data_IF_289320492946
#
_entry.id   IF_289320492946
#
_cell.length_a   1.000
_cell.length_b   1.000
_cell.length_c   1.000
_cell.angle_alpha   90.00
_cell.angle_beta   90.00
_cell.angle_gamma   90.00
#
_symmetry.space_group_name_H-M   'P 1'
#
loop_
_entity.id
_entity.type
_entity.pdbx_description
1 polymer ?
#
# COMPACT_ATOMS: atom_id res chain seq x y z
N UNK A 1 44.08 2.35 -7.83
CA UNK A 1 42.71 2.29 -7.57
C UNK A 1 41.23 1.81 -7.88
N UNK A 2 41.46 0.56 -8.02
CA UNK A 2 40.12 -0.04 -8.50
C UNK A 2 38.90 0.68 -8.44
N UNK A 3 38.02 0.91 -8.72
CA UNK A 3 36.62 1.72 -8.51
C UNK A 3 35.49 0.65 -8.65
N UNK A 4 35.16 -0.23 -7.37
CA UNK A 4 34.06 -1.32 -7.52
C UNK A 4 32.92 -0.96 -8.25
N UNK A 5 32.81 -1.47 -9.20
CA UNK A 5 31.25 -0.66 -10.80
C UNK A 5 30.55 -1.56 -9.38
N UNK A 6 29.66 -0.94 -8.66
CA UNK A 6 28.30 -1.77 -7.68
C UNK A 6 27.44 -2.21 -8.52
N UNK A 7 27.46 -3.58 -9.19
CA UNK A 7 25.59 -3.84 -9.64
C UNK A 7 25.26 -3.48 -9.35
N UNK A 8 24.58 -3.08 -9.79
CA UNK A 8 22.68 -2.64 -9.09
C UNK A 8 22.24 -3.85 -9.51
N UNK A 9 21.84 -4.67 -8.06
CA UNK A 9 21.09 -5.80 -7.79
C UNK A 9 19.56 -5.14 -8.40
N UNK A 10 19.11 -6.23 -9.46
CA UNK A 10 17.65 -5.45 -9.62
C UNK A 10 16.86 -6.26 -8.63
N UNK A 11 17.05 -5.57 -7.57
CA UNK A 11 15.83 -5.46 -6.68
C UNK A 11 14.63 -5.62 -6.95
N UNK A 12 14.38 -6.74 -7.04
CA UNK A 12 12.63 -6.93 -6.96
C UNK A 12 11.37 -6.61 -5.77
N UNK A 13 10.60 -5.60 -6.74
CA UNK A 13 9.46 -4.93 -5.26
C UNK A 13 9.03 -5.99 -4.25
N UNK A 14 8.62 -5.59 -3.38
CA UNK A 14 7.98 -5.87 -2.53
C UNK A 14 6.80 -6.35 -2.54
N UNK A 15 6.03 -7.01 -2.95
CA UNK A 15 4.29 -7.25 -2.99
C UNK A 15 3.74 -7.00 -1.71
N UNK A 16 2.68 -5.82 -1.70
CA UNK A 16 1.86 -5.26 -0.86
C UNK A 16 0.55 -5.26 -1.31
N UNK A 17 -0.39 -5.35 -0.15
CA UNK A 17 -2.13 -5.42 -0.91
C UNK A 17 -2.60 -4.31 0.52
N UNK A 18 -3.56 -3.53 -0.13
CA UNK A 18 -4.22 -2.61 0.90
C UNK A 18 -5.30 -3.39 1.12
N UNK A 19 -5.58 -3.49 2.64
CA UNK A 19 -6.84 -4.44 3.28
C UNK A 19 -7.47 -2.84 3.69
N UNK A 20 -9.03 -3.05 4.42
CA UNK A 20 -9.65 -2.39 5.40
C UNK A 20 -9.03 -2.98 6.74
N UNK A 21 -8.86 -1.78 7.44
CA UNK A 21 -8.42 -2.12 8.69
C UNK A 21 -9.71 -2.62 9.77
N UNK A 22 -9.10 -4.03 10.41
CA UNK A 22 -10.43 -4.43 11.03
C UNK A 22 -11.55 -3.97 11.97
N UNK A 23 -10.32 -3.38 12.77
CA UNK A 23 -11.24 -2.33 13.67
C UNK A 23 -11.93 -0.82 13.31
N UNK A 24 -11.32 -0.46 11.79
CA UNK A 24 -12.19 0.78 11.59
C UNK A 24 -12.30 0.65 10.24
N UNK A 25 -13.46 0.60 9.74
CA UNK A 25 -13.62 0.72 8.60
C UNK A 25 -13.26 2.09 7.52
N UNK A 26 -12.49 3.03 8.22
CA UNK A 26 -11.88 4.39 7.46
C UNK A 26 -11.06 4.40 7.36
N UNK A 27 -9.99 3.52 7.96
CA UNK A 27 -8.67 3.08 7.67
C UNK A 27 -8.07 1.89 6.85
N UNK A 28 -7.02 2.00 6.56
CA UNK A 28 -6.33 0.74 5.67
C UNK A 28 -5.08 0.40 6.54
N UNK A 29 -5.09 -0.70 6.26
CA UNK A 29 -3.96 -1.56 6.60
C UNK A 29 -2.78 -1.72 4.83
N UNK A 30 -2.01 -1.68 4.97
CA UNK A 30 -0.72 -2.26 3.82
C UNK A 30 -0.07 -3.37 4.22
N UNK A 31 -0.29 -4.74 3.72
CA UNK A 31 0.07 -5.53 4.22
C UNK A 31 1.06 -6.45 3.25
N UNK A 32 2.30 -6.60 3.61
CA UNK A 32 3.58 -7.34 3.01
C UNK A 32 2.95 -8.44 2.31
N UNK A 33 2.76 -9.18 1.08
CA UNK A 33 2.43 -10.83 0.51
C UNK A 33 3.85 -11.44 1.38
N UNK A 34 4.85 -11.43 1.21
CA UNK A 34 6.01 -12.06 1.20
C UNK A 34 6.26 -12.52 2.74
N UNK A 35 6.96 -13.39 3.07
CA UNK A 35 7.53 -14.14 3.80
C UNK A 35 6.22 -14.60 5.36
N UNK A 36 4.99 -14.73 4.75
CA UNK A 36 4.58 -16.35 5.66
C UNK A 36 3.73 -15.58 6.79
N UNK A 37 4.45 -14.34 7.69
CA UNK A 37 3.40 -13.95 8.53
C UNK A 37 3.28 -12.47 7.51
N UNK A 38 1.55 -12.59 7.54
CA UNK A 38 1.10 -11.29 7.04
C UNK A 38 1.58 -10.29 7.47
N UNK A 39 2.91 -9.17 7.58
CA UNK A 39 2.73 -8.05 8.10
C UNK A 39 2.50 -7.15 7.86
N UNK A 40 1.94 -5.94 8.83
CA UNK A 40 1.28 -4.98 8.52
C UNK A 40 2.41 -3.63 7.73
N UNK A 41 3.21 -3.16 6.93
CA UNK A 41 4.15 -2.61 6.66
C UNK A 41 3.61 -1.00 6.83
N UNK A 42 2.76 -0.52 6.41
CA UNK A 42 2.09 0.92 6.97
C UNK A 42 0.35 0.79 7.12
N UNK A 43 -0.28 1.49 7.95
CA UNK A 43 -1.22 2.17 8.24
C UNK A 43 -1.99 3.22 7.75
N UNK A 44 -3.37 4.04 7.57
CA UNK A 44 -3.47 5.14 7.59
C UNK A 44 -4.77 5.02 7.23
N UNK A 45 -5.47 6.48 6.94
CA UNK A 45 -7.03 6.84 6.57
C UNK A 45 -7.20 6.61 6.01
N UNK A 46 -8.29 6.26 5.07
CA UNK A 46 -8.96 5.97 3.76
C UNK A 46 -8.85 7.47 3.32
N UNK A 47 -9.66 8.07 4.13
CA UNK A 47 -9.59 9.65 3.76
C UNK A 47 -9.31 10.44 4.22
N UNK A 48 -8.67 11.97 3.57
CA UNK A 48 -9.24 11.93 2.00
C UNK A 48 -8.38 11.21 0.87
N UNK A 49 -9.09 11.04 0.03
CA UNK A 49 -8.65 9.74 -1.07
C UNK A 49 -7.67 10.76 -1.74
N UNK A 50 -7.98 11.69 -1.58
CA UNK A 50 -6.33 12.27 -1.92
C UNK A 50 -4.80 12.16 -1.44
N UNK A 51 -5.32 12.48 -0.02
CA UNK A 51 -4.20 11.93 0.64
C UNK A 51 -3.55 10.79 0.59
N UNK A 52 -4.62 9.67 0.93
CA UNK A 52 -4.03 7.94 1.02
C UNK A 52 -3.86 7.73 -0.54
N UNK A 53 -3.88 8.43 -1.26
CA UNK A 53 -3.67 8.32 -2.90
C UNK A 53 -1.80 8.54 -2.61
N UNK A 54 -1.46 9.97 -2.28
CA UNK A 54 0.23 10.62 -1.80
C UNK A 54 0.49 9.73 -1.46
N UNK A 55 -0.15 9.38 0.20
CA UNK A 55 1.64 8.60 1.04
C UNK A 55 1.49 7.29 0.24
N UNK A 56 0.70 6.65 -0.10
CA UNK A 56 0.83 5.78 -1.15
C UNK A 56 2.02 5.34 -1.91
N UNK A 57 1.80 6.81 -2.87
CA UNK A 57 2.64 6.52 -3.73
C UNK A 57 4.20 7.05 -3.52
N UNK A 58 4.57 7.98 -2.30
CA UNK A 58 5.03 8.14 -1.90
C UNK A 58 6.52 6.77 -1.01
N UNK A 59 5.20 5.77 -0.60
CA UNK A 59 5.71 4.86 0.18
C UNK A 59 6.18 3.89 -1.15
N UNK A 60 5.67 3.94 -2.12
CA UNK A 60 6.21 2.96 -3.23
C UNK A 60 7.43 3.46 -3.64
N UNK A 61 7.68 4.58 -3.76
CA UNK A 61 9.33 5.47 -3.57
C UNK A 61 10.30 5.17 -2.95
N UNK A 62 9.72 5.40 -1.59
CA UNK A 62 10.56 5.02 -0.74
C UNK A 62 10.94 3.62 -0.17
N UNK A 63 9.94 2.69 -0.49
CA UNK A 63 10.28 1.32 0.20
C UNK A 63 10.36 0.37 -0.58
N UNK A 64 10.43 0.89 -2.00
CA UNK A 64 10.37 0.14 -3.58
C UNK A 64 9.40 -0.86 -3.40
N UNK A 65 8.13 -1.03 -3.04
CA UNK A 65 7.15 -1.68 -2.94
C UNK A 65 5.98 -1.12 -4.12
N UNK A 66 5.40 -2.89 -4.48
CA UNK A 66 4.72 -2.49 -5.54
C UNK A 66 3.00 -3.02 -4.38
N UNK A 67 1.92 -2.38 -4.82
CA UNK A 67 0.64 -2.32 -4.20
C UNK A 67 -0.17 -3.01 -5.47
N UNK A 68 -0.49 -4.17 -5.24
CA UNK A 68 -1.08 -4.79 -5.99
C UNK A 68 -2.82 -4.90 -6.89
N UNK A 69 -3.44 -4.29 -5.40
CA UNK A 69 -4.68 -4.61 -5.96
C UNK A 69 -5.24 -2.83 -5.53
N UNK A 70 -4.41 -1.82 -5.64
CA UNK A 70 -4.81 -0.39 -5.37
C UNK A 70 -5.88 -0.09 -5.73
N UNK A 71 -6.13 -0.27 -7.46
CA UNK A 71 -7.16 0.40 -8.58
C UNK A 71 -8.43 -0.47 -7.48
N UNK A 72 -8.66 -2.21 -7.40
CA UNK A 72 -9.90 -2.50 -7.22
C UNK A 72 -10.34 -2.02 -5.35
N UNK A 73 -9.22 -1.43 -4.61
CA UNK A 73 -9.11 -0.98 -3.05
C UNK A 73 -9.99 0.23 -3.34
N UNK A 74 -9.54 1.34 -4.10
CA UNK A 74 -9.93 2.53 -4.07
C UNK A 74 -11.55 2.16 -5.33
N UNK A 75 -11.41 1.60 -6.09
CA UNK A 75 -12.77 1.34 -6.62
C UNK A 75 -13.80 0.68 -5.65
N UNK A 76 -13.75 -0.03 -4.53
CA UNK A 76 -14.32 -0.64 -3.71
C UNK A 76 -14.52 0.29 -2.88
N UNK A 77 -14.12 1.34 -2.28
CA UNK A 77 -13.97 2.11 -1.14
C UNK A 77 -14.96 3.40 -1.73
N UNK A 78 -14.83 3.41 -3.02
CA UNK A 78 -15.91 4.37 -3.52
C UNK A 78 -17.98 3.74 -4.35
N UNK A 79 -17.81 2.81 -4.39
CA UNK A 79 -18.70 1.95 -4.00
C UNK A 79 -19.51 1.40 -2.12
N UNK A 80 -18.48 1.47 -1.43
CA UNK A 80 -19.14 1.31 -0.01
C UNK A 80 -19.34 3.11 0.63
N UNK A 81 -18.52 4.02 -0.16
CA UNK A 81 -19.06 5.65 -0.07
C UNK A 81 -20.57 5.55 -0.39
N UNK A 82 -20.66 5.04 -2.39
CA UNK A 82 -22.07 5.51 -2.57
C UNK A 82 -22.96 4.98 -2.11
N UNK A 83 -23.16 3.89 -0.96
CA UNK A 83 -23.84 2.87 -0.42
C UNK A 83 -23.92 3.32 0.77
N UNK A 84 -23.51 3.96 1.30
CA UNK A 84 -23.64 4.86 2.55
C UNK A 84 -22.94 3.93 3.88
N UNK A 85 -22.03 3.11 3.07
CA UNK A 85 -21.62 1.67 3.92
C UNK A 85 -20.45 2.27 5.02
N UNK A 86 -19.68 3.92 4.61
CA UNK A 86 -18.47 3.94 5.11
C UNK A 86 -19.07 5.68 5.79
N UNK A 87 -20.20 5.35 5.81
CA UNK A 87 -20.59 6.83 6.95
C UNK A 87 -20.11 6.98 8.06
#
# INVERSE_FOLDING_TARGET
MQTKTQTKKNLVPIKCELRVAPTNPKAFHLIELKTGREKVVAFGDIFPLKGSKNFLNDLKKDLRIEIVNQVEYFRGVRKAIKEGLMS
#
